data_IF_907665086067
#
_entry.id   IF_907665086067
#
_cell.length_a   1.000
_cell.length_b   1.000
_cell.length_c   1.000
_cell.angle_alpha   90.00
_cell.angle_beta   90.00
_cell.angle_gamma   90.00
#
_symmetry.space_group_name_H-M   'P 1'
#
loop_
_entity.id
_entity.type
_entity.pdbx_description
1 polymer ?
#
# COMPACT_ATOMS: atom_id res chain seq x y z
N UNK A 1 -44.81 51.73 -30.63
CA UNK A 1 -44.41 51.96 -29.53
C UNK A 1 -44.13 50.30 -28.81
N UNK A 2 -43.67 49.52 -29.08
CA UNK A 2 -43.66 48.07 -28.08
C UNK A 2 -42.39 48.29 -27.21
N UNK A 3 -42.53 47.90 -26.42
CA UNK A 3 -41.74 47.70 -24.91
C UNK A 3 -41.35 45.97 -24.98
N UNK A 4 -40.02 45.71 -25.52
CA UNK A 4 -39.14 44.79 -25.13
C UNK A 4 -39.30 44.37 -23.77
N UNK A 5 -40.05 43.35 -23.33
CA UNK A 5 -39.34 42.92 -22.04
C UNK A 5 -38.45 41.67 -21.80
N UNK A 6 -37.33 42.30 -21.59
CA UNK A 6 -35.80 41.22 -21.35
C UNK A 6 -36.04 40.81 -20.03
N UNK A 7 -36.39 38.96 -20.70
CA UNK A 7 -35.94 38.53 -19.25
C UNK A 7 -34.57 38.23 -18.56
N UNK A 8 -33.69 38.64 -17.98
CA UNK A 8 -32.93 38.61 -17.42
C UNK A 8 -32.80 37.09 -16.96
N UNK A 9 -32.51 35.71 -17.92
CA UNK A 9 -32.13 34.72 -17.31
C UNK A 9 -31.23 35.01 -15.80
N UNK A 10 -31.38 34.35 -14.51
CA UNK A 10 -30.74 34.32 -13.48
C UNK A 10 -29.75 33.65 -14.19
N UNK A 11 -27.99 33.73 -13.47
CA UNK A 11 -27.16 32.97 -13.94
C UNK A 11 -27.29 31.51 -12.89
N UNK A 12 -27.51 30.49 -13.92
CA UNK A 12 -27.33 29.31 -13.28
C UNK A 12 -26.27 28.79 -12.44
N UNK A 13 -25.89 29.08 -10.67
CA UNK A 13 -24.99 28.54 -10.28
C UNK A 13 -25.51 27.58 -10.55
N UNK A 14 -24.22 26.95 -10.99
CA UNK A 14 -23.56 25.47 -10.86
C UNK A 14 -22.75 25.39 -9.52
N UNK A 15 -23.69 24.68 -8.70
CA UNK A 15 -22.80 24.02 -7.08
C UNK A 15 -21.70 23.17 -7.63
N UNK A 16 -20.75 23.77 -7.02
CA UNK A 16 -19.38 23.09 -7.65
C UNK A 16 -19.54 21.62 -6.92
N UNK A 17 -19.47 20.39 -7.45
CA UNK A 17 -20.18 19.05 -6.75
C UNK A 17 -18.52 19.15 -5.61
N UNK A 18 -18.64 18.77 -4.47
CA UNK A 18 -17.70 18.76 -3.26
C UNK A 18 -17.89 16.93 -2.89
N UNK A 19 -16.62 16.62 -3.32
CA UNK A 19 -16.30 15.05 -2.81
C UNK A 19 -15.17 14.97 -1.21
N UNK A 20 -15.67 15.08 -0.45
CA UNK A 20 -14.93 14.71 0.90
C UNK A 20 -14.44 13.23 1.26
N UNK A 21 -13.20 13.25 1.22
CA UNK A 21 -12.52 12.15 1.87
C UNK A 21 -12.83 11.81 3.37
N UNK A 22 -13.21 10.27 3.45
CA UNK A 22 -13.34 9.99 5.37
C UNK A 22 -11.98 8.86 5.20
N UNK A 23 -11.64 8.75 6.23
CA UNK A 23 -10.61 8.39 6.42
C UNK A 23 -10.32 7.75 7.99
N UNK A 24 -10.30 6.11 8.10
CA UNK A 24 -9.87 5.96 9.52
C UNK A 24 -8.77 6.94 10.97
N UNK A 25 -7.81 6.69 9.64
CA UNK A 25 -7.00 7.57 10.13
C UNK A 25 -5.65 8.06 9.35
N UNK A 26 -4.95 9.34 9.55
CA UNK A 26 -3.87 9.71 8.35
C UNK A 26 -2.29 9.91 9.22
N UNK A 27 -1.97 9.44 8.21
CA UNK A 27 -0.60 9.43 8.50
C UNK A 27 0.24 9.89 7.09
N UNK A 28 1.75 10.16 7.57
CA UNK A 28 1.90 10.76 6.39
C UNK A 28 3.01 9.31 5.59
N UNK A 29 3.61 8.36 6.36
CA UNK A 29 4.25 7.26 6.31
C UNK A 29 3.88 6.03 5.91
N UNK A 30 2.36 6.43 5.69
CA UNK A 30 0.86 5.20 5.00
C UNK A 30 0.90 5.81 4.02
N UNK A 31 0.42 4.33 3.10
CA UNK A 31 0.41 4.47 1.87
C UNK A 31 -1.11 4.75 1.44
N UNK A 32 -1.74 4.77 2.27
CA UNK A 32 -3.29 4.80 2.14
C UNK A 32 -3.21 6.00 2.10
N UNK A 33 -2.45 6.70 3.43
CA UNK A 33 -2.50 8.57 3.75
C UNK A 33 -2.06 9.07 2.80
N UNK A 34 -0.89 8.69 2.08
CA UNK A 34 -0.61 8.94 0.67
C UNK A 34 -1.07 9.46 -0.28
N UNK A 35 -2.12 8.03 -0.26
CA UNK A 35 -2.78 8.34 -1.35
C UNK A 35 -4.47 9.00 -1.37
N UNK A 36 -4.64 9.43 -0.21
CA UNK A 36 -5.78 10.04 0.37
C UNK A 36 -4.97 11.83 -0.45
N UNK A 37 -4.09 12.31 0.19
CA UNK A 37 -3.71 13.55 0.24
C UNK A 37 -3.48 13.53 -1.45
N UNK A 38 -2.81 13.14 -2.16
CA UNK A 38 -2.68 13.07 -3.65
C UNK A 38 -4.06 13.14 -4.23
N UNK A 39 -5.34 11.98 -3.87
CA UNK A 39 -6.40 12.11 -4.47
C UNK A 39 -7.07 13.13 -4.20
N UNK A 40 -6.35 14.04 -3.06
CA UNK A 40 -7.53 15.48 -2.76
C UNK A 40 -7.13 16.27 -3.58
N UNK A 41 -6.02 16.63 -3.73
CA UNK A 41 -5.24 17.42 -4.64
C UNK A 41 -5.68 17.22 -6.49
N UNK A 42 -5.65 15.72 -6.61
CA UNK A 42 -5.96 15.62 -8.01
C UNK A 42 -7.35 16.08 -8.19
N UNK A 43 -8.48 15.97 -7.14
CA UNK A 43 -9.88 16.04 -7.33
C UNK A 43 -9.92 17.44 -7.31
N UNK A 44 -9.25 18.66 -6.95
CA UNK A 44 -9.28 20.10 -6.21
C UNK A 44 -8.45 20.72 -7.76
N UNK A 45 -7.23 19.54 -8.38
CA UNK A 45 -7.19 20.59 -9.75
C UNK A 45 -7.91 20.05 -10.49
N UNK A 46 -8.96 19.12 -10.38
CA UNK A 46 -9.86 18.95 -11.50
C UNK A 46 -11.10 19.86 -11.07
N UNK A 47 -11.34 20.65 -10.40
CA UNK A 47 -12.03 21.81 -10.03
C UNK A 47 -13.46 21.27 -9.27
N UNK A 48 -13.58 19.51 -8.49
CA UNK A 48 -14.21 19.28 -7.20
C UNK A 48 -13.36 19.39 -6.45
N UNK A 49 -14.21 20.24 -5.52
CA UNK A 49 -13.90 20.78 -3.93
C UNK A 49 -13.94 19.67 -3.45
N UNK A 50 -12.37 19.33 -2.24
CA UNK A 50 -12.78 17.89 -1.60
C UNK A 50 -11.75 18.60 -0.23
N UNK A 51 -12.22 17.72 0.74
CA UNK A 51 -11.43 17.91 1.98
C UNK A 51 -11.17 16.30 2.96
N UNK A 52 -10.47 16.24 3.42
CA UNK A 52 -9.59 14.82 4.10
C UNK A 52 -10.51 15.24 5.63
N UNK A 53 -10.98 14.44 6.37
CA UNK A 53 -11.58 13.83 7.33
C UNK A 53 -11.15 12.39 7.83
N UNK A 54 -10.72 12.86 9.02
CA UNK A 54 -10.13 11.62 9.51
C UNK A 54 -10.36 10.88 10.76
N UNK A 55 -10.22 10.03 11.20
CA UNK A 55 -10.94 9.85 13.09
C UNK A 55 -9.29 9.38 14.14
N UNK A 56 -8.52 9.62 13.32
CA UNK A 56 -7.05 9.39 14.25
C UNK A 56 -5.99 10.82 12.95
N UNK A 57 -5.44 11.03 13.62
CA UNK A 57 -3.79 11.00 12.76
C UNK A 57 -2.36 11.69 13.43
N UNK A 58 -1.24 11.61 12.76
CA UNK A 58 -0.03 11.56 13.25
C UNK A 58 0.13 12.89 13.17
N UNK A 59 1.13 13.31 14.04
CA UNK A 59 0.95 14.98 14.37
C UNK A 59 1.52 16.07 13.35
N UNK A 60 3.03 15.13 12.16
CA UNK A 60 2.55 16.00 11.31
C UNK A 60 1.70 15.85 9.98
N UNK A 61 0.72 15.65 10.02
CA UNK A 61 -0.63 15.58 9.04
C UNK A 61 -1.41 16.33 9.59
N UNK A 62 -1.52 17.00 11.09
CA UNK A 62 -2.96 17.55 11.14
C UNK A 62 -3.29 18.60 10.47
N UNK A 63 -2.20 19.47 9.98
CA UNK A 63 -2.89 20.50 8.99
C UNK A 63 -3.49 19.73 7.68
N UNK A 64 -3.41 18.63 7.76
CA UNK A 64 -3.62 18.25 6.49
C UNK A 64 -5.35 17.84 6.21
N UNK A 65 -6.06 17.71 7.16
CA UNK A 65 -7.24 17.20 7.18
C UNK A 65 -7.87 18.14 8.51
N UNK A 66 -9.37 17.18 8.83
CA UNK A 66 -10.02 17.88 9.98
C UNK A 66 -10.37 16.54 10.41
N UNK A 67 -10.35 16.41 12.36
CA UNK A 67 -11.00 15.47 12.89
C UNK A 67 -12.53 14.76 11.64
N UNK A 68 -13.64 14.06 11.92
CA UNK A 68 -14.35 13.38 11.32
C UNK A 68 -15.86 14.44 12.14
N UNK A 69 -15.65 14.56 13.36
CA UNK A 69 -16.99 15.21 13.89
C UNK A 69 -17.53 16.80 13.86
N UNK A 70 -15.87 17.08 12.36
CA UNK A 70 -16.20 18.71 12.00
C UNK A 70 -16.83 18.25 11.06
N UNK A 71 -16.78 17.21 9.98
CA UNK A 71 -17.82 17.03 8.42
C UNK A 71 -19.46 17.92 8.11
N UNK A 72 -19.51 18.50 9.37
CA UNK A 72 -20.77 19.55 9.57
C UNK A 72 -21.91 18.89 9.26
N UNK A 73 -22.96 20.06 8.46
CA UNK A 73 -24.60 18.90 8.02
C UNK A 73 -24.44 18.66 6.78
N UNK A 74 -24.92 17.66 6.64
CA UNK A 74 -25.36 17.12 5.30
C UNK A 74 -25.84 17.97 4.28
N UNK A 75 -24.84 18.25 3.15
CA UNK A 75 -25.08 19.09 2.01
C UNK A 75 -25.85 17.99 0.69
N UNK A 76 -26.37 18.78 0.15
CA UNK A 76 -27.00 18.09 -1.29
C UNK A 76 -26.03 17.74 -2.26
N UNK A 77 -25.16 18.83 -2.31
CA UNK A 77 -24.10 18.82 -3.76
C UNK A 77 -22.76 17.85 -2.99
N UNK A 78 -22.89 17.33 -1.86
CA UNK A 78 -21.72 16.64 -1.22
C UNK A 78 -21.71 15.22 -1.40
N UNK A 79 -20.67 14.76 -2.12
CA UNK A 79 -19.85 13.19 -1.48
C UNK A 79 -19.47 12.61 -0.21
N UNK A 80 -19.33 12.02 0.00
CA UNK A 80 -18.49 11.23 1.09
C UNK A 80 -17.53 9.96 0.36
N UNK A 81 -16.26 10.21 0.24
CA UNK A 81 -15.62 8.99 -0.24
C UNK A 81 -14.58 8.68 0.75
N UNK A 82 -15.33 6.96 1.05
CA UNK A 82 -14.51 6.20 2.52
C UNK A 82 -13.07 5.60 2.10
N UNK A 83 -12.50 5.92 2.84
CA UNK A 83 -11.14 5.41 2.25
C UNK A 83 -11.04 3.75 3.12
N UNK A 84 -11.28 2.80 2.64
CA UNK A 84 -11.49 1.63 3.61
C UNK A 84 -10.50 0.65 3.88
N UNK A 85 -9.81 0.56 5.01
CA UNK A 85 -8.67 -0.06 5.34
C UNK A 85 -8.85 -0.91 6.22
N UNK A 86 -9.34 -0.52 7.12
CA UNK A 86 -9.54 -1.13 8.45
C UNK A 86 -10.85 -0.71 8.92
N UNK A 87 -11.56 -1.92 10.12
CA UNK A 87 -12.44 -1.48 11.27
C UNK A 87 -12.07 -0.09 11.89
N UNK A 88 -13.28 0.97 11.82
CA UNK A 88 -13.25 2.58 12.70
C UNK A 88 -14.78 3.27 13.01
N UNK A 89 -14.83 3.08 14.14
CA UNK A 89 -15.66 4.27 14.74
C UNK A 89 -16.44 5.38 13.68
N UNK A 90 -15.31 5.88 12.52
CA UNK A 90 -15.56 6.55 11.84
C UNK A 90 -16.58 6.05 10.39
N UNK A 91 -16.50 4.78 10.53
CA UNK A 91 -17.67 4.19 9.55
C UNK A 91 -18.92 4.21 10.35
N UNK A 92 -19.59 4.47 11.47
CA UNK A 92 -20.93 4.54 12.16
C UNK A 92 -21.32 5.95 11.98
N UNK A 93 -20.22 6.84 12.01
CA UNK A 93 -20.31 8.18 11.56
C UNK A 93 -20.89 8.57 10.19
N UNK A 94 -20.22 7.81 9.27
CA UNK A 94 -20.36 8.10 7.70
C UNK A 94 -21.64 7.40 7.21
N UNK A 95 -21.56 5.71 8.09
CA UNK A 95 -23.62 5.39 7.47
C UNK A 95 -24.33 5.61 7.97
N UNK A 96 -24.56 6.81 8.58
CA UNK A 96 -25.56 7.26 9.65
C UNK A 96 -25.85 8.70 8.64
N UNK A 97 -25.16 9.07 8.15
CA UNK A 97 -25.23 10.12 6.74
C UNK A 97 -26.18 10.08 5.45
N UNK A 98 -26.57 11.13 5.04
CA UNK A 98 -27.70 11.11 3.90
C UNK A 98 -27.20 11.28 2.79
N UNK A 99 -25.84 11.51 2.36
CA UNK A 99 -24.88 11.99 1.40
C UNK A 99 -24.61 10.53 0.43
N UNK A 100 -24.58 10.50 -0.85
CA UNK A 100 -24.28 9.38 -1.83
C UNK A 100 -22.67 9.26 -1.31
N UNK A 101 -22.22 8.11 -1.20
CA UNK A 101 -21.63 7.55 -1.03
C UNK A 101 -20.20 6.80 -1.83
N UNK A 102 -19.04 7.04 -2.06
CA UNK A 102 -18.07 6.38 -3.04
C UNK A 102 -17.30 5.76 -1.83
N UNK A 103 -16.65 4.30 -2.06
CA UNK A 103 -15.88 3.82 -1.33
C UNK A 103 -14.72 3.75 -2.07
N UNK A 104 -13.17 3.76 -1.78
CA UNK A 104 -12.21 3.04 -2.00
C UNK A 104 -11.43 2.09 -1.07
N UNK A 105 -11.38 1.09 -1.47
CA UNK A 105 -11.05 0.00 -0.94
C UNK A 105 -9.58 -0.49 -0.78
N UNK A 106 -8.66 -0.25 0.57
CA UNK A 106 -7.14 -0.78 -0.11
C UNK A 106 -6.79 -2.21 0.87
N UNK A 107 -7.83 -2.78 0.97
CA UNK A 107 -7.91 -4.10 1.65
C UNK A 107 -7.95 -4.28 3.49
N UNK A 108 -8.47 -5.14 3.29
CA UNK A 108 -8.34 -5.55 4.80
C UNK A 108 -8.20 -6.84 5.08
N UNK A 109 -6.95 -7.01 6.34
CA UNK A 109 -6.36 -8.31 6.06
C UNK A 109 -7.61 -9.12 6.85
N UNK A 110 -7.34 -10.40 6.67
CA UNK A 110 -8.36 -11.46 7.11
C UNK A 110 -8.05 -11.54 8.77
N UNK A 111 -8.67 -11.66 9.58
CA UNK A 111 -8.78 -11.95 10.73
C UNK A 111 -8.02 -13.28 11.65
N UNK A 112 -8.06 -13.68 10.69
CA UNK A 112 -7.45 -15.39 11.44
C UNK A 112 -5.97 -15.49 11.33
N UNK A 113 -5.20 -14.28 10.33
CA UNK A 113 -3.68 -14.51 9.80
C UNK A 113 -3.38 -13.20 10.86
N UNK A 114 -4.06 -12.83 11.70
CA UNK A 114 -3.28 -11.84 13.10
C UNK A 114 -4.09 -12.12 14.46
N UNK A 115 -4.86 -13.29 14.64
CA UNK A 115 -5.67 -13.65 15.77
C UNK A 115 -4.44 -13.69 16.84
N UNK A 116 -3.91 -14.57 16.64
CA UNK A 116 -2.61 -15.55 17.54
C UNK A 116 -1.82 -14.75 18.13
N UNK A 117 -1.50 -13.58 17.41
CA UNK A 117 -0.33 -12.38 17.50
C UNK A 117 -1.14 -11.26 18.36
N UNK A 118 -1.91 -10.34 17.28
CA UNK A 118 -2.33 -9.23 17.86
C UNK A 118 -4.16 -9.02 17.83
N UNK A 119 -4.69 -10.19 18.94
CA UNK A 119 -5.85 -10.41 18.75
C UNK A 119 -6.91 -8.96 18.84
N UNK A 120 -6.24 -7.78 19.05
CA UNK A 120 -6.95 -6.42 19.00
C UNK A 120 -7.34 -5.70 17.67
N UNK A 121 -5.55 -6.01 16.84
CA UNK A 121 -5.78 -5.70 14.99
C UNK A 121 -6.79 -6.70 14.50
N UNK A 122 -6.49 -8.06 15.25
CA UNK A 122 -7.68 -8.85 14.28
C UNK A 122 -8.76 -8.49 14.42
N UNK A 123 -9.86 -8.10 15.72
CA UNK A 123 -10.81 -7.63 15.93
C UNK A 123 -11.04 -6.76 15.02
N UNK A 124 -10.25 -5.92 14.94
CA UNK A 124 -10.36 -4.26 14.43
C UNK A 124 -10.37 -4.81 12.39
N UNK A 125 -9.56 -5.57 12.01
CA UNK A 125 -10.09 -6.37 11.10
C UNK A 125 -11.24 -6.90 9.95
N UNK A 126 -11.93 -7.72 11.33
CA UNK A 126 -12.89 -8.36 11.37
C UNK A 126 -13.90 -7.64 11.20
N UNK A 127 -14.37 -6.63 11.98
CA UNK A 127 -15.46 -5.63 12.17
C UNK A 127 -15.09 -4.73 11.02
N UNK A 128 -14.12 -4.35 10.41
CA UNK A 128 -13.44 -3.37 9.31
C UNK A 128 -14.39 -4.77 7.67
N UNK A 129 -14.38 -5.82 8.04
CA UNK A 129 -14.95 -6.44 6.64
C UNK A 129 -16.52 -6.55 6.56
N UNK A 130 -16.25 -6.38 8.24
CA UNK A 130 -18.50 -6.28 8.39
C UNK A 130 -18.84 -4.90 7.89
N UNK A 131 -18.20 -3.85 8.20
CA UNK A 131 -18.60 -2.60 8.12
C UNK A 131 -18.51 -2.45 6.47
N UNK A 132 -17.48 -2.82 6.26
CA UNK A 132 -17.30 -3.36 4.46
C UNK A 132 -18.60 -3.59 4.03
N UNK A 133 -18.81 -5.04 4.09
CA UNK A 133 -20.42 -5.25 3.33
C UNK A 133 -21.54 -4.89 3.83
N UNK A 134 -21.78 -3.86 5.20
CA UNK A 134 -22.70 -3.11 5.37
C UNK A 134 -23.18 -1.71 5.02
N UNK A 135 -21.41 -1.24 3.84
CA UNK A 135 -21.79 0.32 3.16
C UNK A 135 -22.19 -0.61 1.90
N UNK A 136 -21.97 -1.52 1.44
CA UNK A 136 -22.06 -1.86 -0.26
C UNK A 136 -23.96 -1.27 -0.58
N UNK A 137 -24.65 -1.70 0.06
CA UNK A 137 -26.11 -0.71 -0.59
C UNK A 137 -26.21 0.48 -0.60
N UNK A 138 -25.53 1.23 0.65
CA UNK A 138 -25.55 2.70 0.69
C UNK A 138 -24.49 3.19 -0.70
N UNK A 139 -23.26 2.23 -1.53
CA UNK A 139 -22.40 2.66 -2.30
C UNK A 139 -22.79 2.91 -3.80
N UNK A 140 -22.41 3.92 -4.20
CA UNK A 140 -23.06 4.44 -5.54
C UNK A 140 -21.87 3.32 -6.31
N UNK A 141 -20.36 3.83 -6.06
CA UNK A 141 -19.23 3.46 -6.82
C UNK A 141 -18.11 2.95 -5.67
N UNK A 142 -17.27 2.41 -6.24
CA UNK A 142 -15.81 1.84 -5.46
C UNK A 142 -15.09 1.77 -6.08
N UNK A 143 -13.76 1.91 -5.78
CA UNK A 143 -12.52 2.05 -6.30
C UNK A 143 -11.67 0.75 -5.62
N UNK A 144 -10.94 -0.18 -6.10
CA UNK A 144 -9.75 -0.63 -5.57
C UNK A 144 -8.70 -0.94 -6.27
N UNK A 145 -7.63 -1.41 -5.34
CA UNK A 145 -6.42 -1.13 -5.68
C UNK A 145 -5.76 -2.14 -6.89
N UNK A 146 -6.36 -3.19 -6.83
CA UNK A 146 -5.93 -4.28 -7.43
C UNK A 146 -7.23 -4.82 -7.69
N UNK A 147 -7.67 -5.68 -9.07
CA UNK A 147 -8.10 -6.71 -9.28
C UNK A 147 -8.41 -8.44 -8.04
N UNK A 148 -7.65 -8.22 -7.67
CA UNK A 148 -8.15 -9.08 -6.22
C UNK A 148 -8.62 -8.23 -5.19
N UNK A 149 -8.71 -7.19 -4.88
CA UNK A 149 -9.60 -6.27 -4.00
C UNK A 149 -11.09 -6.36 -4.79
N UNK A 150 -11.10 -6.06 -6.00
CA UNK A 150 -12.25 -5.61 -6.66
C UNK A 150 -12.75 -6.86 -6.31
N UNK A 151 -12.18 -8.03 -6.98
CA UNK A 151 -12.97 -9.57 -6.63
C UNK A 151 -13.89 -9.74 -5.08
N UNK A 152 -13.42 -9.02 -4.04
CA UNK A 152 -13.38 -8.90 -2.47
C UNK A 152 -14.83 -8.06 -2.74
N UNK A 153 -14.59 -7.05 -3.09
CA UNK A 153 -15.93 -5.93 -3.14
C UNK A 153 -17.05 -6.86 -3.92
N UNK A 154 -16.96 -7.53 -4.74
CA UNK A 154 -18.16 -8.17 -5.64
C UNK A 154 -18.68 -8.96 -4.80
N UNK A 155 -17.76 -10.07 -4.03
CA UNK A 155 -18.26 -10.80 -3.09
C UNK A 155 -19.18 -10.02 -1.74
N UNK A 156 -19.03 -8.83 -1.38
CA UNK A 156 -19.94 -8.14 -0.86
C UNK A 156 -20.86 -7.48 -1.32
N UNK A 157 -21.41 -7.96 -2.77
CA UNK A 157 -22.62 -6.99 -3.04
C UNK A 157 -22.20 -5.46 -3.50
N UNK A 158 -21.08 -5.08 -3.98
CA UNK A 158 -20.77 -3.96 -5.23
C UNK A 158 -21.13 -3.91 -6.33
N UNK A 159 -21.64 -3.39 -6.89
CA UNK A 159 -22.10 -3.29 -8.15
C UNK A 159 -21.25 -2.62 -9.50
N UNK A 160 -21.09 -1.52 -9.12
CA UNK A 160 -20.13 -0.23 -9.59
C UNK A 160 -19.04 -0.33 -9.10
N UNK A 161 -17.72 -1.45 -9.84
CA UNK A 161 -16.89 -1.11 -9.24
C UNK A 161 -15.54 -0.78 -10.69
N UNK A 162 -13.98 -0.48 -10.11
CA UNK A 162 -13.32 -0.46 -10.97
C UNK A 162 -11.97 -0.28 -10.45
N UNK A 163 -10.86 -0.53 -10.87
CA UNK A 163 -9.60 -1.26 -10.06
C UNK A 163 -8.49 0.25 -10.43
N UNK A 164 -7.89 0.90 -9.72
CA UNK A 164 -6.48 2.26 -10.46
C UNK A 164 -6.22 1.74 -8.80
N UNK A 165 -4.49 1.50 -9.08
CA UNK A 165 -3.58 1.57 -8.27
C UNK A 165 -3.72 2.60 -7.44
N UNK A 166 -3.06 2.16 -6.15
CA UNK A 166 -2.64 3.31 -4.82
C UNK A 166 -1.98 4.61 -6.06
N UNK A 167 -2.35 5.97 -5.49
CA UNK A 167 -1.97 6.91 -5.85
C UNK A 167 -0.95 7.08 -5.04
N UNK A 168 0.44 6.86 -4.98
CA UNK A 168 1.50 6.75 -4.78
C UNK A 168 3.22 7.68 -5.77
N UNK A 169 3.57 7.88 -5.65
CA UNK A 169 4.56 8.30 -6.46
C UNK A 169 5.87 6.75 -6.27
N UNK A 170 6.02 5.87 -6.84
CA UNK A 170 6.38 4.95 -6.86
C UNK A 170 8.09 5.37 -8.05
N UNK A 171 8.03 6.03 -8.33
CA UNK A 171 9.24 6.66 -9.10
C UNK A 171 10.32 7.37 -9.05
N UNK A 172 9.39 8.60 -7.61
CA UNK A 172 10.25 9.38 -6.33
C UNK A 172 11.81 8.78 -6.07
N UNK A 173 12.92 9.25 -6.77
CA UNK A 173 13.93 8.70 -6.41
C UNK A 173 14.27 10.07 -5.50
N UNK A 174 13.43 10.94 -4.44
CA UNK A 174 13.66 12.43 -4.65
C UNK A 174 14.47 12.12 -3.25
N UNK A 175 15.01 11.18 -2.65
CA UNK A 175 15.86 11.11 -1.73
C UNK A 175 17.28 10.53 -2.22
N UNK A 176 18.10 11.62 -1.94
CA UNK A 176 19.50 11.15 -2.27
C UNK A 176 19.73 10.05 -0.98
N UNK A 177 20.43 8.94 -1.44
CA UNK A 177 20.57 8.06 -0.40
C UNK A 177 21.34 8.65 0.92
N UNK A 178 20.90 8.08 2.36
CA UNK A 178 21.91 8.37 3.36
C UNK A 178 23.03 7.85 3.14
N UNK A 179 24.04 8.86 3.05
CA UNK A 179 25.44 8.50 2.82
C UNK A 179 26.07 7.60 3.81
N UNK A 180 25.73 8.05 5.51
CA UNK A 180 26.09 6.88 6.39
C UNK A 180 26.21 5.32 6.12
N UNK A 181 24.43 5.04 6.14
CA UNK A 181 24.15 3.90 5.81
C UNK A 181 24.54 3.27 4.72
N UNK A 182 24.49 3.81 3.30
CA UNK A 182 25.00 3.47 2.02
C UNK A 182 26.51 2.85 2.19
N UNK A 183 27.51 3.90 2.55
CA UNK A 183 29.22 3.79 2.67
C UNK A 183 29.53 2.24 3.91
N UNK A 184 27.87 2.75 4.94
CA UNK A 184 28.20 1.24 6.23
C UNK A 184 27.71 -0.23 5.11
N UNK A 185 26.81 -0.34 4.27
CA UNK A 185 26.55 -1.65 3.40
C UNK A 185 27.65 -1.39 2.41
N UNK A 186 28.16 -0.68 1.90
CA UNK A 186 29.20 -0.89 0.59
C UNK A 186 30.32 -1.58 1.96
N UNK A 187 30.92 -1.01 2.59
CA UNK A 187 32.03 -1.38 3.44
C UNK A 187 31.94 -2.92 3.97
N UNK A 188 30.70 -3.40 4.43
CA UNK A 188 30.46 -4.41 4.74
C UNK A 188 30.33 -5.43 3.33
N UNK A 189 29.63 -5.21 2.19
CA UNK A 189 29.94 -6.32 1.30
C UNK A 189 31.22 -6.58 0.81
N UNK A 190 32.28 -5.53 0.79
CA UNK A 190 33.53 -5.66 0.23
C UNK A 190 34.53 -6.12 1.40
N UNK A 191 34.35 -6.21 2.94
CA UNK A 191 34.36 -6.93 3.77
C UNK A 191 34.32 -8.52 3.84
N UNK A 192 32.70 -8.37 3.59
CA UNK A 192 32.69 -9.76 4.39
C UNK A 192 31.66 -10.59 2.77
N UNK A 193 31.60 -9.78 1.93
CA UNK A 193 31.10 -10.64 0.23
C UNK A 193 29.39 -10.74 0.91
N UNK A 194 28.95 -11.75 0.15
CA UNK A 194 27.72 -11.73 -0.04
C UNK A 194 26.73 -11.20 -0.37
N UNK A 195 25.04 -11.17 -0.79
CA UNK A 195 24.27 -10.84 -1.34
C UNK A 195 23.57 -10.02 0.13
N UNK A 196 23.04 -8.86 -0.47
CA UNK A 196 21.91 -8.07 0.32
C UNK A 196 20.56 -8.43 -0.16
N UNK A 197 19.70 -9.17 0.77
CA UNK A 197 18.45 -9.54 0.49
C UNK A 197 17.40 -7.97 1.05
N UNK A 198 16.40 -7.53 0.26
CA UNK A 198 15.63 -6.36 1.05
C UNK A 198 14.27 -7.20 1.00
N UNK A 199 13.39 -6.59 2.45
CA UNK A 199 12.22 -6.48 2.45
C UNK A 199 11.76 -5.45 3.04
N UNK A 200 10.76 -4.93 2.51
CA UNK A 200 10.06 -3.94 3.05
C UNK A 200 8.72 -3.76 3.40
N UNK A 201 8.49 -3.57 4.45
CA UNK A 201 6.95 -3.86 5.11
C UNK A 201 6.63 -3.56 6.84
N UNK A 202 5.61 -3.81 7.28
CA UNK A 202 4.89 -3.76 8.16
C UNK A 202 5.96 -5.38 9.11
N UNK A 203 6.25 -5.48 10.14
CA UNK A 203 6.73 -6.60 10.95
C UNK A 203 5.62 -7.19 11.85
N UNK A 204 4.86 -8.00 10.89
CA UNK A 204 3.77 -8.38 10.98
C UNK A 204 3.06 -10.05 10.36
N UNK A 205 2.54 -10.98 11.24
CA UNK A 205 2.60 -12.62 10.68
C UNK A 205 1.99 -12.51 9.37
N UNK A 206 1.02 -11.76 9.05
CA UNK A 206 0.33 -11.84 7.84
C UNK A 206 1.79 -11.27 6.72
N UNK A 207 2.52 -10.40 6.71
CA UNK A 207 3.59 -10.73 6.43
C UNK A 207 4.55 -11.24 6.34
N UNK A 208 4.42 -12.14 7.23
CA UNK A 208 5.41 -13.71 7.26
C UNK A 208 7.16 -13.18 6.94
N UNK A 209 7.71 -12.21 8.31
CA UNK A 209 9.45 -12.76 7.80
C UNK A 209 9.85 -13.03 8.15
N UNK A 210 8.91 -14.05 9.22
CA UNK A 210 9.31 -15.49 9.98
C UNK A 210 10.10 -16.65 8.90
N UNK A 211 9.29 -16.70 7.52
CA UNK A 211 9.41 -17.44 6.24
C UNK A 211 10.45 -17.30 5.67
N UNK A 212 10.83 -15.72 5.48
CA UNK A 212 12.08 -15.19 4.66
C UNK A 212 13.42 -15.34 5.73
N UNK A 213 13.49 -15.70 7.23
CA UNK A 213 14.40 -15.72 8.37
C UNK A 213 14.61 -17.23 7.77
N UNK A 214 13.44 -18.30 7.60
CA UNK A 214 14.21 -19.65 7.71
C UNK A 214 14.66 -19.77 5.78
N UNK A 215 13.80 -19.02 5.11
CA UNK A 215 14.79 -18.93 3.54
C UNK A 215 16.18 -18.56 3.60
N UNK A 216 16.82 -17.41 4.59
CA UNK A 216 17.88 -16.95 4.76
C UNK A 216 18.58 -18.04 5.36
N UNK A 217 18.44 -18.85 6.12
CA UNK A 217 19.15 -20.08 6.81
C UNK A 217 19.14 -21.00 5.18
N UNK A 218 18.98 -21.32 4.82
CA UNK A 218 18.53 -22.21 3.54
C UNK A 218 19.61 -22.04 2.65
N UNK A 219 19.57 -20.45 2.25
CA UNK A 219 19.94 -19.42 1.34
C UNK A 219 21.66 -19.85 1.75
N UNK A 220 21.99 -19.32 3.22
CA UNK A 220 23.41 -19.41 3.57
C UNK A 220 23.94 -20.56 3.39
N UNK A 221 23.41 -21.60 3.97
CA UNK A 221 23.84 -23.62 4.10
C UNK A 221 24.23 -23.62 2.96
N UNK A 222 23.35 -22.83 1.84
CA UNK A 222 23.20 -23.80 0.51
C UNK A 222 24.26 -23.08 -0.68
N UNK A 223 24.17 -22.26 -0.47
CA UNK A 223 24.03 -21.29 -1.85
C UNK A 223 25.21 -20.01 -1.65
N UNK A 224 24.82 -19.16 -0.07
CA UNK A 224 25.81 -18.07 -0.10
C UNK A 224 25.47 -18.12 1.05
N UNK A 225 26.71 -18.51 1.53
CA UNK A 225 27.43 -17.89 3.28
C UNK A 225 27.40 -16.54 3.68
N UNK A 226 27.80 -15.65 3.36
CA UNK A 226 27.74 -14.61 3.84
C UNK A 226 25.98 -13.42 3.15
N UNK A 227 25.33 -14.62 2.58
CA UNK A 227 24.11 -13.72 2.10
C UNK A 227 23.59 -13.10 3.68
N UNK A 228 22.76 -11.47 3.80
CA UNK A 228 22.23 -10.85 4.37
C UNK A 228 20.77 -10.52 4.23
N UNK A 229 19.95 -10.21 5.16
CA UNK A 229 18.32 -10.01 5.23
C UNK A 229 17.89 -8.66 5.85
N UNK A 230 17.93 -7.59 5.42
CA UNK A 230 17.16 -6.44 5.86
C UNK A 230 15.60 -6.55 5.48
N UNK A 231 15.28 -6.36 6.88
CA UNK A 231 13.82 -6.06 7.18
C UNK A 231 13.20 -4.92 7.62
N UNK A 232 13.38 -4.23 6.36
CA UNK A 232 12.74 -2.73 7.26
C UNK A 232 11.47 -2.47 6.99
N UNK A 233 10.94 -2.14 8.03
CA UNK A 233 9.61 -1.46 8.76
C UNK A 233 9.57 -1.54 9.89
N UNK A 234 8.20 -0.95 10.75
CA UNK A 234 7.81 -0.87 12.16
C UNK A 234 7.12 -2.37 12.18
N UNK A 235 6.77 -2.51 13.38
CA UNK A 235 6.13 -3.46 13.90
C UNK A 235 4.92 -3.02 13.89
N UNK A 236 4.09 -4.42 13.90
CA UNK A 236 2.34 -4.48 14.13
C UNK A 236 2.28 -4.69 15.44
N UNK A 237 1.86 -4.06 16.65
CA UNK A 237 1.73 -4.18 17.91
C UNK A 237 2.86 -4.94 18.47
N UNK A 238 2.77 -5.40 19.41
CA UNK A 238 4.13 -5.23 20.39
C UNK A 238 4.16 -7.03 20.95
N UNK A 239 3.55 -8.05 20.05
CA UNK A 239 4.07 -9.37 20.45
C UNK A 239 4.98 -10.47 19.45
N UNK A 240 4.49 -9.49 17.98
CA UNK A 240 5.40 -10.63 16.85
C UNK A 240 7.11 -10.49 16.99
N UNK A 241 7.34 -9.16 17.07
CA UNK A 241 8.69 -9.10 16.55
C UNK A 241 9.35 -9.35 17.81
N UNK A 242 9.18 -9.15 19.25
CA UNK A 242 10.02 -9.82 19.84
C UNK A 242 10.38 -11.49 19.67
N UNK A 243 8.92 -12.21 19.34
CA UNK A 243 9.30 -13.48 18.97
C UNK A 243 10.44 -13.75 17.67
N UNK A 244 10.26 -13.54 16.68
CA UNK A 244 11.06 -12.89 15.45
C UNK A 244 12.22 -13.03 15.82
N UNK A 245 12.84 -12.09 16.68
CA UNK A 245 14.21 -11.67 17.33
C UNK A 245 14.75 -12.68 17.48
N UNK A 246 14.25 -13.44 18.95
CA UNK A 246 13.91 -14.81 19.34
C UNK A 246 14.36 -15.63 18.31
N UNK A 247 13.58 -16.07 17.44
CA UNK A 247 13.52 -16.78 16.61
C UNK A 247 14.75 -16.67 15.36
N UNK A 248 15.18 -15.54 15.55
CA UNK A 248 16.70 -14.89 14.57
C UNK A 248 17.85 -15.65 15.43
N UNK A 249 17.48 -15.15 16.81
CA UNK A 249 19.00 -15.67 17.32
C UNK A 249 19.08 -17.44 18.01
N UNK A 250 17.96 -18.05 17.91
CA UNK A 250 17.74 -19.09 17.67
C UNK A 250 18.41 -20.02 16.71
N UNK A 251 18.11 -19.43 15.23
CA UNK A 251 19.00 -20.19 14.44
C UNK A 251 20.27 -19.62 13.92
N UNK A 252 20.91 -18.61 15.03
CA UNK A 252 22.18 -18.32 14.66
C UNK A 252 22.41 -17.05 13.46
N UNK A 253 21.15 -16.47 13.05
CA UNK A 253 21.28 -15.53 12.21
C UNK A 253 20.98 -14.03 12.54
N UNK A 254 21.70 -13.63 13.98
CA UNK A 254 21.81 -12.62 14.93
C UNK A 254 22.67 -11.69 14.23
N UNK A 255 23.27 -12.29 13.08
CA UNK A 255 24.84 -11.34 12.19
C UNK A 255 24.23 -11.33 10.63
N UNK A 256 23.19 -11.49 10.31
CA UNK A 256 22.68 -12.25 8.95
C UNK A 256 21.50 -11.32 9.37
N UNK A 257 20.45 -11.70 9.86
CA UNK A 257 19.03 -11.09 9.47
C UNK A 257 18.95 -9.85 10.45
N UNK A 258 18.73 -8.40 9.84
CA UNK A 258 18.61 -7.03 10.72
C UNK A 258 17.08 -6.65 10.45
N UNK A 259 16.71 -5.80 11.54
CA UNK A 259 15.49 -5.51 11.93
C UNK A 259 15.79 -3.79 12.56
N UNK A 260 15.80 -2.88 11.18
CA UNK A 260 16.18 -1.57 11.53
C UNK A 260 15.15 -0.94 12.52
N UNK A 261 14.39 -1.52 12.13
CA UNK A 261 12.67 -0.94 12.19
C UNK A 261 12.35 0.16 11.58
N UNK A 262 11.64 1.40 11.75
CA UNK A 262 11.24 2.56 10.28
C UNK A 262 12.27 2.97 10.72
N UNK A 263 12.51 3.28 8.73
CA UNK A 263 13.84 4.62 8.63
C UNK A 263 13.19 5.74 7.73
N UNK A 264 14.31 6.75 7.61
CA UNK A 264 14.03 7.70 6.44
C UNK A 264 13.35 7.41 5.30
N UNK A 265 13.52 8.43 4.53
CA UNK A 265 13.19 8.24 3.23
C UNK A 265 14.68 7.78 2.20
N UNK A 266 15.67 8.98 2.82
CA UNK A 266 17.02 8.75 2.64
C UNK A 266 18.05 7.31 3.05
N UNK A 267 17.22 6.59 4.28
CA UNK A 267 17.34 5.07 4.32
C UNK A 267 17.04 4.08 3.52
N UNK A 268 15.51 4.58 3.29
CA UNK A 268 15.25 3.68 2.47
C UNK A 268 15.82 3.29 1.01
N UNK A 269 16.32 4.54 0.70
CA UNK A 269 16.92 4.47 -0.67
C UNK A 269 18.20 3.86 -1.03
N UNK A 270 18.88 4.16 0.44
CA UNK A 270 19.66 3.48 0.61
C UNK A 270 20.01 1.70 0.63
N UNK A 271 18.59 1.19 1.27
CA UNK A 271 18.64 -0.17 1.25
C UNK A 271 18.46 -0.47 -0.20
N UNK A 272 17.21 0.30 -0.88
CA UNK A 272 17.02 -0.31 -2.32
C UNK A 272 18.07 -0.10 -3.12
N UNK A 273 19.04 0.66 -3.05
CA UNK A 273 20.56 0.84 -4.12
C UNK A 273 21.34 -0.56 -3.53
N UNK A 274 21.31 -0.98 -2.35
CA UNK A 274 22.19 -1.84 -2.15
C UNK A 274 22.01 -3.37 -2.52
N UNK A 275 20.40 -3.79 -2.54
CA UNK A 275 19.32 -4.61 -2.27
C UNK A 275 20.19 -5.60 -3.79
N UNK A 276 20.50 -6.62 -3.59
CA UNK A 276 20.64 -7.76 -4.74
C UNK A 276 19.50 -8.52 -5.27
N UNK A 277 18.69 -8.69 -4.38
CA UNK A 277 17.18 -8.80 -4.55
C UNK A 277 15.96 -8.60 -3.82
N UNK A 278 14.83 -8.57 -3.88
CA UNK A 278 13.86 -7.99 -3.00
C UNK A 278 13.29 -9.56 -2.87
N UNK A 279 12.65 -9.44 -1.53
CA UNK A 279 11.88 -11.09 -0.99
C UNK A 279 10.74 -10.21 -0.92
N UNK A 280 9.79 -11.69 -0.82
CA UNK A 280 8.56 -11.23 -0.31
C UNK A 280 8.14 -12.63 -0.09
N UNK A 281 7.35 -12.81 1.36
CA UNK A 281 6.45 -14.27 1.78
C UNK A 281 5.17 -13.57 2.30
N UNK A 282 4.55 -12.66 2.01
CA UNK A 282 3.07 -12.29 2.73
C UNK A 282 2.52 -13.65 2.50
N UNK A 283 1.53 -13.31 3.12
CA UNK A 283 0.35 -14.68 3.25
C UNK A 283 -1.49 -13.53 2.53
N UNK A 284 -1.04 -12.04 2.54
CA UNK A 284 -1.88 -11.44 2.31
C UNK A 284 -1.59 -10.13 1.90
N UNK A 285 -1.77 -9.87 0.74
CA UNK A 285 -1.88 -8.39 0.13
C UNK A 285 -2.26 -8.12 -0.69
N UNK A 286 -3.04 -6.59 -0.47
CA UNK A 286 -3.74 -5.71 -1.31
C UNK A 286 -3.21 -4.85 -2.61
N UNK A 287 -2.16 -4.73 -2.78
CA UNK A 287 -1.44 -3.96 -3.79
C UNK A 287 0.65 -4.90 -3.55
N UNK A 288 0.58 -4.05 -2.80
CA UNK A 288 2.11 -4.00 -2.19
C UNK A 288 2.97 -3.00 -3.15
N UNK A 289 2.88 -2.12 -2.00
CA UNK A 289 3.21 -1.07 -2.70
C UNK A 289 4.87 -1.59 -2.65
N UNK A 290 5.21 -1.81 -1.67
CA UNK A 290 7.06 -2.19 -1.94
C UNK A 290 8.09 -2.91 -2.82
N UNK A 291 6.66 -3.67 -3.85
CA UNK A 291 6.81 -4.67 -5.15
C UNK A 291 7.11 -3.51 -5.71
N UNK A 292 6.41 -2.86 -6.26
CA UNK A 292 6.21 -1.47 -7.30
C UNK A 292 6.94 -0.42 -7.10
N UNK A 293 7.73 -0.35 -5.83
CA UNK A 293 9.59 0.48 -5.48
C UNK A 293 10.58 -0.69 -5.55
N UNK A 294 10.36 -1.60 -5.66
CA UNK A 294 11.58 -2.52 -5.86
C UNK A 294 11.72 -2.42 -7.91
N UNK A 295 10.62 -2.79 -7.98
CA UNK A 295 10.52 -2.73 -9.27
C UNK A 295 10.93 -1.07 -9.82
N UNK A 296 10.55 0.14 -9.65
CA UNK A 296 10.96 1.48 -9.39
C UNK A 296 12.52 1.15 -9.48
N UNK A 297 12.99 0.77 -8.47
CA UNK A 297 14.43 0.69 -8.52
C UNK A 297 15.89 -0.39 -9.42
N UNK A 298 14.58 -1.33 -10.12
CA UNK A 298 15.16 -2.18 -10.70
C UNK A 298 15.71 -3.25 -9.96
N UNK A 299 15.70 -3.63 -9.17
CA UNK A 299 15.95 -4.57 -8.22
C UNK A 299 15.27 -5.82 -8.46
N UNK A 300 15.81 -6.88 -8.60
CA UNK A 300 15.39 -8.30 -8.70
C UNK A 300 13.82 -8.82 -7.85
N UNK A 301 13.02 -9.58 -8.26
CA UNK A 301 11.93 -9.66 -7.43
C UNK A 301 11.86 -11.07 -7.14
N UNK A 302 12.04 -11.87 -5.79
CA UNK A 302 11.69 -13.38 -5.55
C UNK A 302 10.29 -13.34 -4.54
N UNK A 303 9.08 -13.88 -4.54
CA UNK A 303 7.69 -13.40 -4.20
C UNK A 303 6.83 -14.47 -4.05
N UNK A 304 6.53 -14.67 -2.63
CA UNK A 304 5.25 -15.52 -2.69
C UNK A 304 3.89 -14.87 -3.41
N UNK A 305 3.33 -16.43 -4.07
CA UNK A 305 2.24 -15.87 -5.14
C UNK A 305 1.35 -15.53 -4.69
N UNK A 306 0.31 -14.92 -3.59
CA UNK A 306 -0.62 -15.03 -3.22
C UNK A 306 -1.45 -13.56 -2.95
N UNK A 307 -2.87 -13.77 -3.26
CA UNK A 307 -3.76 -12.23 -3.48
C UNK A 307 -2.96 -11.60 -4.35
N UNK A 308 -3.00 -10.41 -4.61
CA UNK A 308 -2.72 -9.38 -5.53
C UNK A 308 -1.34 -9.42 -6.06
N UNK A 309 -0.09 -10.33 -5.36
CA UNK A 309 1.36 -10.03 -5.66
C UNK A 309 1.58 -10.68 -7.56
N UNK A 310 0.32 -11.91 -7.63
CA UNK A 310 1.03 -12.14 -9.25
C UNK A 310 0.54 -11.31 -10.51
N UNK A 311 -0.40 -10.52 -9.72
CA UNK A 311 -0.95 -9.19 -10.85
C UNK A 311 -0.25 -7.71 -10.52
N UNK A 312 0.36 -7.56 -9.29
CA UNK A 312 0.99 -6.37 -9.18
C UNK A 312 2.47 -6.68 -9.70
N UNK A 313 3.00 -8.07 -9.87
CA UNK A 313 4.30 -8.42 -10.25
C UNK A 313 4.20 -7.94 -12.13
N UNK A 314 3.23 -9.40 -12.20
CA UNK A 314 3.18 -9.47 -13.70
C UNK A 314 4.30 -9.49 -14.50
N UNK A 315 4.62 -10.93 -14.06
CA UNK A 315 6.40 -11.79 -15.09
C UNK A 315 7.24 -10.87 -14.73
N UNK A 316 7.33 -9.66 -14.05
CA UNK A 316 8.10 -8.78 -13.87
C UNK A 316 9.14 -9.30 -12.55
N UNK A 317 8.67 -10.09 -12.31
CA UNK A 317 9.92 -11.27 -10.97
C UNK A 317 9.35 -12.50 -11.27
N UNK A 318 9.97 -13.59 -10.21
CA UNK A 318 9.59 -15.00 -9.85
C UNK A 318 9.20 -14.96 -8.83
N UNK A 319 7.41 -15.26 -9.27
CA UNK A 319 6.17 -15.08 -8.06
C UNK A 319 6.34 -16.88 -7.76
N UNK A 320 6.27 -17.55 -7.05
CA UNK A 320 6.76 -18.78 -6.31
C UNK A 320 5.02 -19.38 -5.71
N UNK A 321 4.90 -20.77 -6.35
CA UNK A 321 3.51 -20.85 -5.67
C UNK A 321 3.53 -21.28 -4.57
N UNK A 322 4.84 -21.79 -3.08
CA UNK A 322 4.87 -22.12 -2.41
C UNK A 322 6.17 -20.95 -1.72
N UNK A 323 5.81 -21.12 -0.64
CA UNK A 323 6.91 -20.16 -0.07
C UNK A 323 7.72 -21.12 0.74
N UNK A 324 7.84 -22.40 0.82
CA UNK A 324 8.56 -23.02 1.99
C UNK A 324 9.96 -22.61 1.57
N UNK A 325 11.28 -22.64 2.67
CA UNK A 325 12.46 -22.28 3.09
C UNK A 325 13.04 -22.65 1.74
N UNK A 326 13.19 -24.02 1.59
CA UNK A 326 13.93 -24.76 0.21
C UNK A 326 13.59 -24.60 -1.39
N UNK A 327 12.46 -24.34 -1.60
CA UNK A 327 12.13 -23.70 -2.92
C UNK A 327 12.53 -22.25 -2.99
N UNK A 328 12.34 -21.56 -2.01
CA UNK A 328 12.45 -20.04 -2.19
C UNK A 328 14.16 -19.42 -2.20
N UNK A 329 14.54 -20.44 -1.13
CA UNK A 329 15.89 -20.01 -1.00
C UNK A 329 16.93 -20.31 -2.53
N UNK A 330 16.18 -21.42 -3.24
CA UNK A 330 16.40 -22.21 -4.83
C UNK A 330 16.53 -20.83 -5.69
N UNK A 331 15.24 -20.63 -5.48
CA UNK A 331 14.52 -19.26 -5.98
C UNK A 331 15.76 -18.06 -6.52
N UNK A 332 16.03 -17.65 -5.18
CA UNK A 332 16.55 -16.75 -4.82
C UNK A 332 18.42 -16.91 -5.30
N UNK A 333 18.51 -18.16 -4.68
CA UNK A 333 20.25 -18.81 -5.29
C UNK A 333 20.27 -18.48 -6.75
N UNK A 334 19.00 -19.04 -7.90
CA UNK A 334 19.13 -18.98 -8.73
C UNK A 334 19.33 -17.53 -9.29
N UNK A 335 18.29 -16.79 -8.88
CA UNK A 335 18.39 -15.00 -9.23
C UNK A 335 20.25 -14.32 -9.01
N UNK A 336 20.76 -14.70 -8.02
CA UNK A 336 21.82 -14.37 -7.71
C UNK A 336 23.07 -14.95 -8.49
N UNK A 337 22.57 -16.25 -8.88
CA UNK A 337 24.03 -16.85 -9.63
C UNK A 337 23.93 -16.66 -11.13
N UNK A 338 23.06 -16.14 -11.76
CA UNK A 338 22.68 -16.17 -13.13
C UNK A 338 22.53 -14.43 -13.45
N UNK A 339 23.33 -13.83 -14.00
CA UNK A 339 23.30 -11.95 -13.98
C UNK A 339 22.67 -11.92 -15.44
N UNK A 340 22.27 -12.80 -16.39
CA UNK A 340 21.41 -12.79 -17.47
C UNK A 340 19.80 -12.43 -16.62
N UNK A 341 19.31 -13.83 -16.00
CA UNK A 341 18.21 -13.65 -15.21
C UNK A 341 18.13 -12.12 -14.39
N UNK A 342 18.99 -11.82 -13.83
CA UNK A 342 18.63 -10.71 -13.01
C UNK A 342 18.69 -9.66 -14.32
N UNK A 343 19.03 -9.52 -14.99
CA UNK A 343 19.66 -8.47 -16.08
C UNK A 343 18.09 -7.83 -16.27
N UNK A 344 16.97 -9.60 -17.08
CA UNK A 344 15.99 -9.59 -17.28
C UNK A 344 14.60 -9.49 -16.58
N UNK A 345 14.74 -9.37 -15.30
CA UNK A 345 13.76 -9.37 -14.08
C UNK A 345 14.08 -7.79 -13.77
N UNK A 346 15.33 -7.04 -13.64
CA UNK A 346 15.50 -5.82 -13.54
C UNK A 346 14.54 -5.08 -14.78
N UNK A 347 15.30 -5.39 -16.03
CA UNK A 347 14.31 -4.45 -16.82
C UNK A 347 13.29 -4.74 -17.06
N UNK A 348 12.47 -5.95 -16.90
CA UNK A 348 11.54 -6.09 -16.68
C UNK A 348 10.28 -5.45 -15.59
N UNK A 349 11.37 -5.59 -14.19
CA UNK A 349 10.81 -4.47 -13.28
C UNK A 349 10.28 -2.80 -13.05
N UNK A 350 11.43 -2.46 -14.39
CA UNK A 350 11.56 -1.45 -14.46
C UNK A 350 10.44 -0.44 -15.62
N UNK A 351 10.22 -1.73 -15.87
CA UNK A 351 8.82 -1.24 -17.71
C UNK A 351 7.66 -1.42 -16.91
N UNK A 352 7.67 -2.53 -15.95
CA UNK A 352 6.41 -2.84 -15.11
C UNK A 352 5.86 -1.71 -14.52
N UNK A 353 6.61 -1.08 -13.11
CA UNK A 353 6.83 0.17 -12.73
C UNK A 353 6.15 1.39 -13.61
N UNK A 354 6.76 1.51 -14.69
CA UNK A 354 6.40 2.64 -15.21
C UNK A 354 4.41 2.57 -15.43
N UNK A 355 3.97 1.49 -15.68
CA UNK A 355 2.77 1.65 -15.68
C UNK A 355 1.99 2.01 -14.44
N UNK A 356 2.89 2.35 -13.05
CA UNK A 356 2.32 2.82 -12.13
C UNK A 356 2.37 4.16 -11.80
N UNK A 357 2.33 4.64 -13.12
CA UNK A 357 2.27 6.35 -13.09
C UNK A 357 0.90 6.89 -12.10
N UNK A 358 1.98 8.11 -11.50
CA UNK A 358 1.00 8.83 -10.56
C UNK A 358 -0.01 9.77 -11.19
N UNK A 359 0.08 10.47 -12.24
CA UNK A 359 -0.14 11.22 -13.15
C UNK A 359 -1.46 10.89 -13.55
N UNK A 360 -1.29 9.67 -14.45
CA UNK A 360 -2.26 8.97 -15.23
C UNK A 360 -3.05 8.25 -14.15
N UNK A 361 -2.45 7.42 -12.94
CA UNK A 361 -3.82 6.59 -12.05
C UNK A 361 -4.56 8.07 -11.03
N UNK A 362 -4.12 9.26 -10.87
CA UNK A 362 -4.81 10.37 -10.74
C UNK A 362 -5.38 10.70 -11.12
N UNK A 363 -5.31 10.62 -12.93
CA UNK A 363 -6.42 11.36 -13.60
C UNK A 363 -7.68 10.49 -13.99
N UNK A 364 -7.39 8.83 -13.87
CA UNK A 364 -8.17 7.70 -14.23
C UNK A 364 -9.40 8.02 -12.53
N UNK A 365 -8.88 8.01 -11.54
CA UNK A 365 -8.98 8.27 -10.61
C UNK A 365 -10.57 9.26 -10.62
N UNK A 366 -9.77 10.17 -10.37
CA UNK A 366 -11.01 11.50 -10.62
C UNK A 366 -11.80 11.31 -12.15
N UNK A 367 -11.36 10.96 -13.13
CA UNK A 367 -12.65 10.87 -14.14
C UNK A 367 -13.83 9.86 -13.28
N UNK A 368 -12.99 8.82 -12.85
CA UNK A 368 -14.18 7.72 -12.27
C UNK A 368 -15.49 8.67 -11.23
N UNK A 369 -14.48 8.91 -10.61
CA UNK A 369 -15.62 9.88 -9.69
C UNK A 369 -16.26 10.81 -10.83
N UNK A 370 -15.92 12.05 -11.34
CA UNK A 370 -16.84 12.68 -12.11
C UNK A 370 -17.91 12.01 -12.81
N UNK A 371 -17.38 10.68 -13.20
CA UNK A 371 -18.90 9.93 -13.80
C UNK A 371 -19.67 9.45 -13.04
N UNK A 372 -19.31 9.22 -11.67
CA UNK A 372 -20.42 8.64 -10.63
C UNK A 372 -21.02 9.62 -10.38
N UNK A 373 -20.60 11.14 -9.81
CA UNK A 373 -21.35 12.16 -9.51
C UNK A 373 -22.23 12.61 -10.32
N UNK A 374 -21.99 12.96 -12.04
CA UNK A 374 -22.39 13.65 -12.75
C UNK A 374 -23.25 12.79 -13.57
N UNK A 375 -23.72 11.28 -13.08
CA UNK A 375 -25.00 10.17 -13.45
C UNK A 375 -26.02 10.61 -12.54
N UNK A 376 -25.99 11.32 -11.45
CA UNK A 376 -27.02 11.25 -10.41
C UNK A 376 -27.97 12.57 -10.31
#
# INVERSE_FOLDING_TARGET
>A
MGSAIGVRGAPVHCTAVRVDQVIPSLASRDAIGVHTLNLRDGLRAAGIDSDVFYGSHTPDVEHEGRPVIELGRAGRDRWLLYQASIGSPVYDILAARSEPKLVNYHNITPAELLRDWEPAVAYEAALGRTQLGRLAPQSRFAVADSAFNESELHALGYRGTAVVPLLIDMHSKSDEPDPELAASLARRKERDGGADLLYVGKISPHKAPHDLVKMLDVLRRVYDPAARLHMVGSPLGETYEPALRAFIEELGLGDAAFLPGSVSGAELEAYFRAADVFVMASDHEGFCVPLAEAMGHGVPIVAYGVTAVPETVSGAGLVLPDKSAVPFAAAVGRVLGDERLRDILAAAGLQRSAGFDLAASTQRFVSLVQQAVGAS
#
